data_IF_933319768767
#
_entry.id   IF_933319768767
#
_cell.length_a   1.000
_cell.length_b   1.000
_cell.length_c   1.000
_cell.angle_alpha   90.00
_cell.angle_beta   90.00
_cell.angle_gamma   90.00
#
_symmetry.space_group_name_H-M   'P 1'
#
loop_
_entity.id
_entity.type
_entity.pdbx_description
1 polymer ?
#
# COMPACT_ATOMS: atom_id res chain seq x y z
N UNK A 1 20.56 2.78 -25.53
CA UNK A 1 20.64 4.18 -24.36
C UNK A 1 20.55 3.12 -23.23
N UNK A 2 21.10 3.77 -22.03
CA UNK A 2 20.69 3.32 -20.45
C UNK A 2 19.89 3.96 -19.88
N UNK A 3 19.15 3.35 -19.87
CA UNK A 3 17.65 4.18 -18.86
C UNK A 3 18.17 4.99 -17.95
N UNK A 4 17.49 6.51 -17.96
CA UNK A 4 17.78 7.24 -16.77
C UNK A 4 17.12 7.18 -15.76
N UNK A 5 17.25 8.32 -14.63
CA UNK A 5 15.88 8.02 -13.58
C UNK A 5 15.38 8.91 -13.53
N UNK A 6 15.15 9.70 -14.24
CA UNK A 6 13.94 11.08 -14.92
C UNK A 6 12.89 9.82 -16.29
N UNK A 7 14.03 9.25 -17.18
CA UNK A 7 13.04 8.51 -18.31
C UNK A 7 12.68 7.56 -17.41
N UNK A 8 12.89 7.21 -16.36
CA UNK A 8 12.11 5.75 -15.64
C UNK A 8 10.77 6.64 -14.96
N UNK A 9 10.91 8.03 -14.10
CA UNK A 9 10.19 8.80 -13.41
C UNK A 9 9.35 8.67 -14.14
N UNK A 10 9.29 9.38 -15.56
CA UNK A 10 8.35 9.93 -16.43
C UNK A 10 7.70 8.32 -16.88
N UNK A 11 8.22 7.59 -17.12
CA UNK A 11 7.57 6.26 -17.47
C UNK A 11 6.40 5.91 -16.79
N UNK A 12 7.10 5.63 -15.14
CA UNK A 12 5.81 5.42 -13.92
C UNK A 12 4.82 6.30 -14.20
N UNK A 13 5.31 7.98 -14.16
CA UNK A 13 3.94 8.91 -13.97
C UNK A 13 2.80 8.73 -15.10
N UNK A 14 3.15 8.81 -16.59
CA UNK A 14 2.88 8.53 -17.89
C UNK A 14 1.42 7.35 -17.99
N UNK A 15 1.59 6.62 -16.83
CA UNK A 15 0.86 5.12 -16.56
C UNK A 15 -0.47 5.59 -15.66
N UNK A 16 -1.73 5.22 -16.18
CA UNK A 16 -3.23 5.54 -15.47
C UNK A 16 -2.64 4.30 -14.16
N UNK A 17 -2.59 4.27 -12.76
CA UNK A 17 -2.66 3.32 -11.71
C UNK A 17 -3.97 2.13 -12.30
N UNK A 18 -3.25 1.06 -12.32
CA UNK A 18 -3.47 -0.38 -12.69
C UNK A 18 -3.95 -1.31 -11.39
N UNK A 19 -5.02 -1.89 -11.69
CA UNK A 19 -5.86 -2.93 -10.54
C UNK A 19 -4.78 -3.98 -10.39
N UNK A 20 -4.41 -4.66 -8.85
CA UNK A 20 -3.57 -4.86 -8.67
C UNK A 20 -3.85 -6.76 -9.24
N UNK A 21 -4.52 -7.05 -9.67
CA UNK A 21 -5.37 -8.40 -10.60
C UNK A 21 -3.92 -8.32 -12.14
N UNK A 22 -4.36 -7.38 -12.35
CA UNK A 22 -3.70 -6.59 -13.68
C UNK A 22 -2.28 -6.81 -14.07
N UNK A 23 -1.64 -7.28 -12.36
CA UNK A 23 -0.01 -7.22 -12.06
C UNK A 23 0.79 -8.22 -13.19
N UNK A 24 1.78 -7.63 -13.96
CA UNK A 24 2.85 -8.47 -14.56
C UNK A 24 3.71 -9.42 -13.40
N UNK A 25 3.77 -10.61 -13.87
CA UNK A 25 4.82 -11.51 -13.46
C UNK A 25 5.99 -11.10 -13.90
N UNK A 26 7.01 -9.90 -13.51
CA UNK A 26 8.05 -9.50 -13.96
C UNK A 26 8.64 -8.74 -12.53
N UNK A 27 9.96 -8.20 -12.68
CA UNK A 27 10.84 -7.69 -12.11
C UNK A 27 11.46 -6.16 -11.91
N UNK A 28 11.37 -5.15 -11.52
CA UNK A 28 11.77 -3.94 -12.11
C UNK A 28 11.33 -2.45 -11.09
N UNK A 29 11.21 -1.67 -11.52
CA UNK A 29 10.22 -0.61 -10.90
C UNK A 29 9.03 -0.74 -10.54
N UNK A 30 8.44 0.01 -9.35
CA UNK A 30 7.08 0.54 -9.33
C UNK A 30 6.71 1.57 -8.44
N UNK A 31 5.27 2.19 -8.68
CA UNK A 31 5.03 2.95 -7.52
C UNK A 31 3.18 2.27 -7.17
N UNK A 32 3.72 2.92 -6.17
CA UNK A 32 1.56 3.09 -5.29
C UNK A 32 0.97 3.71 -5.04
N UNK A 33 -0.71 3.62 -5.35
CA UNK A 33 -1.27 5.22 -5.52
C UNK A 33 -2.11 4.90 -4.66
N UNK A 34 -2.61 5.98 -3.83
CA UNK A 34 -3.68 5.43 -3.16
C UNK A 34 -5.53 5.06 -3.67
N UNK A 35 -6.57 5.52 -2.84
CA UNK A 35 -7.64 5.19 -3.18
C UNK A 35 -8.17 6.76 -3.88
N UNK A 36 -7.45 7.55 -3.96
CA UNK A 36 -7.89 8.98 -4.78
C UNK A 36 -7.16 8.87 -6.14
N UNK A 37 -6.38 7.94 -6.58
CA UNK A 37 -5.13 7.55 -7.36
C UNK A 37 -4.08 8.52 -7.48
N UNK A 38 -3.85 9.06 -6.11
CA UNK A 38 -2.56 9.86 -6.24
C UNK A 38 -1.22 8.53 -5.58
N UNK A 39 -0.35 8.72 -6.64
CA UNK A 39 1.43 8.13 -6.32
C UNK A 39 1.74 8.61 -5.16
N UNK A 40 2.41 8.04 -3.90
CA UNK A 40 2.93 7.94 -2.41
C UNK A 40 4.00 7.42 -2.42
N UNK A 41 4.59 6.30 -3.20
CA UNK A 41 5.55 5.06 -3.19
C UNK A 41 6.19 4.71 -4.09
N UNK A 42 7.81 4.93 -4.34
CA UNK A 42 8.30 4.40 -5.23
C UNK A 42 9.57 2.81 -4.72
N UNK A 43 9.28 2.03 -5.45
CA UNK A 43 10.01 0.78 -4.71
C UNK A 43 11.12 -0.07 -5.82
N UNK A 44 11.33 -1.06 -6.16
CA UNK A 44 11.89 -1.88 -6.77
C UNK A 44 11.89 -3.59 -6.06
N UNK A 45 11.95 -4.37 -7.53
CA UNK A 45 12.03 -5.72 -7.07
C UNK A 45 13.29 -6.46 -7.86
N UNK A 46 13.79 -6.67 -7.50
CA UNK A 46 15.17 -7.63 -8.48
C UNK A 46 15.36 -9.56 -8.53
N UNK A 47 14.22 -10.10 -7.51
CA UNK A 47 14.35 -11.50 -7.58
C UNK A 47 12.63 -11.87 -7.10
N UNK A 48 11.80 -11.51 -6.58
CA UNK A 48 10.48 -11.29 -6.50
C UNK A 48 10.01 -11.04 -7.53
N UNK A 49 8.65 -11.72 -8.14
CA UNK A 49 7.87 -10.36 -9.06
C UNK A 49 7.06 -9.13 -8.78
N UNK A 50 6.55 -8.19 -9.30
CA UNK A 50 5.88 -7.52 -8.84
C UNK A 50 4.97 -7.97 -8.13
N UNK A 51 4.11 -9.21 -8.29
CA UNK A 51 3.02 -9.65 -7.84
C UNK A 51 3.51 -10.17 -6.45
N UNK A 52 4.45 -10.69 -6.23
CA UNK A 52 4.84 -11.27 -4.89
C UNK A 52 5.34 -10.16 -4.27
N UNK A 53 6.06 -9.15 -4.55
CA UNK A 53 6.69 -7.81 -3.31
C UNK A 53 5.22 -7.15 -3.55
N UNK A 54 4.15 -6.70 -4.42
CA UNK A 54 3.36 -5.51 -4.12
C UNK A 54 2.01 -6.16 -3.57
N UNK A 55 1.55 -7.72 -3.43
CA UNK A 55 0.91 -8.15 -2.97
C UNK A 55 1.21 -8.49 -1.67
N UNK A 56 2.25 -9.59 -1.34
CA UNK A 56 2.15 -10.35 0.06
C UNK A 56 3.55 -9.39 0.68
N UNK A 57 3.63 -8.20 0.61
CA UNK A 57 3.73 -7.14 1.72
C UNK A 57 2.83 -6.03 1.56
N UNK A 58 2.67 -5.01 0.79
CA UNK A 58 1.99 -4.11 1.00
C UNK A 58 0.50 -3.99 1.14
N UNK A 59 0.00 -5.13 0.10
CA UNK A 59 -1.31 -5.53 0.74
C UNK A 59 -1.71 -5.97 1.66
N UNK A 60 -1.06 -7.30 2.05
CA UNK A 60 -1.34 -8.49 2.10
C UNK A 60 -0.36 -8.51 4.06
N UNK A 61 0.41 -8.15 3.66
CA UNK A 61 1.77 -7.62 4.92
C UNK A 61 1.01 -6.94 6.26
N UNK A 62 2.10 -7.12 7.26
CA UNK A 62 2.07 -6.77 8.43
C UNK A 62 1.75 -5.53 8.18
N UNK A 63 1.37 -4.53 9.12
CA UNK A 63 1.40 -3.16 9.55
C UNK A 63 2.73 -2.47 9.76
N UNK A 64 3.90 -3.19 9.73
CA UNK A 64 5.08 -2.58 9.31
C UNK A 64 5.39 -1.59 8.47
N UNK A 65 6.57 -0.81 8.55
CA UNK A 65 7.04 -0.07 7.80
C UNK A 65 6.78 -0.22 6.79
N UNK A 66 7.65 -1.06 5.61
CA UNK A 66 7.99 -1.18 4.73
C UNK A 66 6.95 -1.61 3.56
N UNK A 67 5.45 -2.12 4.88
CA UNK A 67 4.33 -2.59 3.83
C UNK A 67 3.31 -1.17 3.73
N UNK A 68 4.23 -0.70 2.77
CA UNK A 68 3.18 1.00 2.24
C UNK A 68 1.36 0.65 2.73
N UNK A 69 1.16 0.33 1.60
CA UNK A 69 -0.56 0.40 2.19
C UNK A 69 -0.69 0.04 3.13
N UNK A 70 -0.69 -1.64 3.53
CA UNK A 70 -1.19 -2.22 4.71
C UNK A 70 -0.51 -1.57 6.22
N UNK A 71 0.53 -0.07 5.69
CA UNK A 71 0.73 0.32 7.02
C UNK A 71 0.13 2.17 7.02
N UNK A 72 -0.38 2.43 5.46
CA UNK A 72 -0.97 3.77 5.79
C UNK A 72 -2.30 3.40 6.02
N UNK A 73 -3.05 2.23 5.24
CA UNK A 73 -4.27 2.00 5.60
C UNK A 73 -5.40 1.43 6.74
N UNK A 74 -3.78 1.32 7.95
CA UNK A 74 -4.49 0.77 9.11
C UNK A 74 -5.01 1.92 9.80
N UNK A 75 -5.97 2.23 9.53
CA UNK A 75 -6.44 3.63 10.37
C UNK A 75 -8.03 3.30 10.70
N UNK A 76 -8.81 4.03 11.94
CA UNK A 76 -9.94 3.82 12.09
C UNK A 76 -10.54 2.56 12.17
N UNK A 77 -11.46 1.92 11.35
CA UNK A 77 -12.28 0.52 11.64
C UNK A 77 -10.80 -0.73 11.30
N UNK A 78 -9.81 -0.01 10.10
CA UNK A 78 -8.73 -0.93 9.25
C UNK A 78 -7.73 -1.03 10.61
N UNK A 79 -7.97 -0.46 11.63
CA UNK A 79 -6.52 -0.52 12.55
C UNK A 79 -6.87 -1.31 12.78
N UNK A 80 -4.98 -2.42 12.71
CA UNK A 80 -4.73 -3.38 13.55
C UNK A 80 -3.03 -3.16 14.40
N UNK A 81 -2.81 -3.41 15.26
CA UNK A 81 -1.15 -3.96 15.29
C UNK A 81 -1.33 -4.83 16.30
N UNK A 82 -0.43 -6.16 15.30
CA UNK A 82 -0.31 -7.37 16.24
C UNK A 82 0.70 -6.97 17.65
N UNK A 83 1.07 -6.55 17.73
CA UNK A 83 2.04 -6.14 18.48
C UNK A 83 1.38 -4.97 20.02
N UNK A 84 0.23 -4.62 19.36
CA UNK A 84 0.02 -3.64 20.62
C UNK A 84 -1.18 -4.12 21.44
N UNK A 85 -0.64 -3.99 23.19
CA UNK A 85 -1.00 -4.63 23.96
C UNK A 85 -2.85 -4.80 23.96
N UNK A 86 -3.29 -3.37 23.54
CA UNK A 86 -5.16 -3.19 23.28
C UNK A 86 -5.62 -4.06 22.06
N UNK A 87 -4.88 -4.44 21.23
CA UNK A 87 -5.14 -5.19 20.40
C UNK A 87 -5.73 -6.36 20.55
N UNK A 88 -7.59 -6.96 20.44
CA UNK A 88 -8.06 -8.12 19.58
C UNK A 88 -7.44 -8.49 18.99
N UNK A 89 -6.84 -9.91 18.71
CA UNK A 89 -6.54 -10.80 17.56
C UNK A 89 -7.87 -10.91 16.51
N UNK A 90 -8.91 -11.46 16.60
CA UNK A 90 -10.01 -11.32 16.18
C UNK A 90 -10.40 -10.77 15.80
N UNK A 91 -10.66 -9.09 16.39
CA UNK A 91 -10.91 -8.01 16.02
C UNK A 91 -10.56 -7.94 14.59
N UNK A 92 -8.90 -8.00 14.79
CA UNK A 92 -7.94 -7.32 14.54
C UNK A 92 -7.42 -7.87 13.06
N UNK A 93 -7.93 -9.04 12.76
CA UNK A 93 -8.05 -10.30 11.90
C UNK A 93 -9.40 -9.68 10.81
N UNK A 94 -10.25 -9.20 11.40
CA UNK A 94 -11.78 -8.53 10.90
C UNK A 94 -10.87 -7.45 10.01
N UNK A 95 -10.48 -6.33 10.87
CA UNK A 95 -9.96 -5.34 10.05
C UNK A 95 -8.95 -5.45 9.15
N UNK A 96 -8.14 -6.19 9.27
CA UNK A 96 -7.60 -6.78 8.19
C UNK A 96 -7.79 -7.21 6.61
N UNK A 97 -8.80 -8.10 7.31
CA UNK A 97 -9.47 -8.51 5.90
C UNK A 97 -10.18 -7.34 5.36
N UNK A 98 -10.74 -6.57 5.92
CA UNK A 98 -11.81 -5.63 5.46
C UNK A 98 -10.83 -4.71 4.66
N UNK A 99 -9.46 -4.35 5.47
CA UNK A 99 -8.36 -3.38 4.58
C UNK A 99 -7.59 -3.83 3.56
N UNK A 100 -7.39 -5.44 2.79
CA UNK A 100 -7.00 -6.18 2.27
C UNK A 100 -7.91 -5.82 0.95
N UNK A 101 -9.31 -5.96 1.56
CA UNK A 101 -10.48 -6.24 0.69
C UNK A 101 -10.26 -4.14 -0.03
N UNK A 102 -10.42 -3.23 0.74
CA UNK A 102 -9.94 -2.24 0.41
C UNK A 102 -9.07 -1.98 -0.15
N UNK A 103 -7.71 -1.85 -0.05
CA UNK A 103 -6.75 -1.86 -0.52
C UNK A 103 -6.82 -2.49 -2.26
N UNK A 104 -7.29 -3.80 -2.53
CA UNK A 104 -7.03 -4.36 -3.61
C UNK A 104 -8.36 -4.07 -4.80
N UNK A 105 -9.36 -3.20 -4.09
CA UNK A 105 -10.63 -2.81 -4.88
C UNK A 105 -10.31 -1.04 -5.35
N UNK A 106 -9.52 -0.32 -4.37
CA UNK A 106 -9.64 1.06 -4.73
C UNK A 106 -8.11 1.45 -4.39
N UNK A 107 -7.23 1.07 -4.48
CA UNK A 107 -5.71 1.57 -4.61
C UNK A 107 -5.42 0.71 -6.04
N UNK A 108 -3.84 1.19 -6.24
CA UNK A 108 -3.29 0.90 -7.86
C UNK A 108 -1.70 1.25 -7.41
N UNK A 109 -1.15 0.75 -8.69
CA UNK A 109 0.27 0.54 -8.67
C UNK A 109 0.64 1.02 -10.26
N UNK A 110 2.09 1.32 -10.70
CA UNK A 110 2.49 1.54 -12.09
C UNK A 110 3.76 0.89 -11.75
N UNK A 111 3.99 0.24 -12.83
CA UNK A 111 5.46 -0.71 -12.85
C UNK A 111 6.08 -0.26 -14.27
N UNK A 112 7.95 -0.53 -13.85
CA UNK A 112 8.04 -0.39 -15.25
C UNK A 112 9.16 -1.89 -15.21
N UNK A 113 8.64 -2.70 -15.85
CA UNK A 113 9.48 -4.04 -15.94
C UNK A 113 10.74 -3.86 -16.45
N UNK A 114 11.93 -4.21 -16.16
CA UNK A 114 13.05 -4.14 -16.34
C UNK A 114 14.00 -5.25 -15.56
N UNK A 115 15.38 -5.95 -16.77
CA UNK A 115 16.03 -6.86 -16.52
C UNK A 115 17.68 -6.53 -16.34
N UNK A 116 17.62 -5.28 -15.11
CA UNK A 116 19.35 -5.02 -14.98
C UNK A 116 19.47 -5.35 -13.80
N UNK A 117 20.74 -5.47 -13.45
CA UNK A 117 21.59 -6.07 -12.04
C UNK A 117 21.19 -5.36 -10.65
N UNK A 118 20.61 -5.73 -9.81
CA UNK A 118 20.26 -5.53 -8.59
C UNK A 118 20.89 -3.92 -8.05
N UNK A 119 22.31 -3.81 -8.56
CA UNK A 119 22.85 -2.59 -8.41
C UNK A 119 22.43 -1.39 -9.08
N UNK A 120 21.92 -1.87 -10.48
CA UNK A 120 21.28 -0.81 -11.40
C UNK A 120 20.06 -0.72 -10.91
N UNK A 121 18.79 -1.23 -10.59
CA UNK A 121 17.54 -0.93 -9.98
C UNK A 121 18.09 -0.15 -8.67
N UNK A 122 18.38 -0.37 -7.69
CA UNK A 122 19.19 0.18 -6.39
C UNK A 122 19.35 1.83 -6.84
N UNK A 123 20.70 1.99 -7.86
CA UNK A 123 20.41 3.43 -8.33
C UNK A 123 19.70 3.91 -9.03
N UNK A 124 18.59 3.19 -9.69
CA UNK A 124 17.28 3.55 -10.38
C UNK A 124 16.05 4.39 -9.43
N UNK A 125 16.16 3.79 -8.57
CA UNK A 125 15.11 3.56 -7.61
C UNK A 125 15.62 4.87 -6.65
N UNK A 126 16.65 5.13 -6.47
CA UNK A 126 17.14 6.23 -5.33
C UNK A 126 17.13 7.18 -6.08
N UNK A 127 17.22 7.70 -7.49
CA UNK A 127 17.68 8.15 -8.42
C UNK A 127 15.32 8.98 -8.45
N UNK A 128 14.97 7.80 -8.82
CA UNK A 128 13.22 8.32 -8.77
C UNK A 128 12.90 8.94 -7.51
N UNK A 129 13.43 8.41 -6.61
CA UNK A 129 13.05 9.21 -5.49
C UNK A 129 13.95 10.42 -5.20
N UNK A 130 14.46 10.49 -5.79
CA UNK A 130 15.50 11.85 -5.44
C UNK A 130 14.59 12.86 -6.47
N UNK A 131 13.97 12.90 -7.99
CA UNK A 131 13.60 13.42 -8.76
C UNK A 131 11.91 13.44 -8.33
N UNK A 132 11.76 12.34 -7.97
CA UNK A 132 10.04 12.94 -7.52
C UNK A 132 9.80 14.04 -6.55
N UNK A 133 8.13 14.26 -6.91
CA UNK A 133 7.93 15.86 -6.20
C UNK A 133 7.55 15.10 -4.54
N UNK A 134 8.10 15.87 -3.52
CA UNK A 134 7.59 15.42 -2.10
C UNK A 134 6.40 14.14 -2.06
N UNK A 135 5.06 15.15 -2.41
CA UNK A 135 3.98 14.78 -2.01
C UNK A 135 3.71 13.27 -2.81
N UNK A 136 4.31 12.58 -4.19
CA UNK A 136 4.34 11.65 -5.10
C UNK A 136 5.15 10.47 -3.95
N UNK A 137 6.09 10.80 -3.50
CA UNK A 137 7.56 9.68 -2.69
C UNK A 137 7.32 10.01 -1.06
N UNK A 138 5.88 10.57 -0.65
CA UNK A 138 6.44 10.81 0.67
C UNK A 138 5.79 10.03 1.73
N UNK A 139 5.49 9.05 1.05
CA UNK A 139 5.70 7.37 2.13
C UNK A 139 7.71 6.62 1.61
N UNK A 140 8.21 7.22 0.91
CA UNK A 140 9.93 6.78 1.03
C UNK A 140 10.36 7.47 1.98
N UNK A 141 10.25 8.69 2.25
CA UNK A 141 10.67 9.58 3.24
C UNK A 141 10.12 9.67 4.16
N UNK A 142 9.57 8.99 4.68
CA UNK A 142 8.81 8.66 6.04
C UNK A 142 9.46 7.23 6.48
N UNK A 143 9.91 6.92 7.98
CA UNK A 143 9.95 5.45 8.36
C UNK A 143 8.45 5.57 9.57
N UNK A 144 7.83 6.47 9.73
CA UNK A 144 6.42 6.44 10.18
C UNK A 144 5.44 6.44 9.78
N UNK A 145 4.38 5.62 10.21
CA UNK A 145 2.86 5.65 9.50
C UNK A 145 2.90 7.28 9.06
N UNK A 146 2.25 7.55 7.81
CA UNK A 146 1.73 8.73 7.79
C UNK A 146 0.45 8.96 8.02
N UNK A 147 0.16 9.49 9.11
CA UNK A 147 -0.99 9.68 10.22
C UNK A 147 -2.10 10.44 9.08
N UNK A 148 -2.10 10.61 7.46
CA UNK A 148 -2.34 11.67 6.64
C UNK A 148 -3.87 11.22 6.33
N UNK A 149 -4.80 9.83 6.57
CA UNK A 149 -5.71 9.73 5.81
C UNK A 149 -6.73 9.29 6.75
N UNK A 150 -7.62 10.40 7.28
CA UNK A 150 -8.89 9.72 8.11
C UNK A 150 -9.41 8.53 6.97
N UNK A 151 -10.03 8.00 7.89
CA UNK A 151 -10.73 6.71 7.26
C UNK A 151 -11.44 6.88 6.23
N UNK A 152 -11.40 6.51 4.72
CA UNK A 152 -12.63 6.58 4.33
C UNK A 152 -13.74 6.01 3.92
N UNK A 153 -14.87 6.61 5.21
CA UNK A 153 -15.78 5.41 5.85
C UNK A 153 -16.36 5.59 4.72
N UNK A 154 -17.18 6.21 3.67
CA UNK A 154 -18.14 5.73 2.83
C UNK A 154 -17.63 4.32 1.80
N UNK A 155 -16.28 4.73 1.34
CA UNK A 155 -15.71 3.57 0.47
C UNK A 155 -15.81 1.96 1.63
N UNK A 156 -15.40 2.28 2.92
CA UNK A 156 -15.13 1.14 3.44
C UNK A 156 -16.74 0.81 4.06
N UNK A 157 -17.65 1.34 4.17
CA UNK A 157 -18.79 0.54 4.50
C UNK A 157 -19.33 -0.45 3.08
N UNK A 158 -18.77 0.48 2.07
CA UNK A 158 -19.22 -0.78 0.83
C UNK A 158 -18.53 -1.62 0.93
N UNK A 159 -17.16 -1.79 1.26
CA UNK A 159 -16.63 -2.86 1.45
C UNK A 159 -16.83 -3.78 2.44
N UNK A 160 -17.40 -3.85 3.43
CA UNK A 160 -18.03 -4.16 4.91
C UNK A 160 -19.23 -4.72 4.19
N UNK A 161 -20.29 -3.99 2.55
CA UNK A 161 -21.58 -4.54 2.22
C UNK A 161 -21.17 -5.96 1.39
N UNK A 162 -20.22 -5.56 1.11
CA UNK A 162 -19.98 -6.60 -0.33
C UNK A 162 -18.89 -7.66 -0.01
N UNK A 163 -18.33 -7.61 1.53
CA UNK A 163 -17.79 -8.89 2.34
C UNK A 163 -19.27 -9.68 2.67
N UNK A 164 -20.25 -9.08 2.99
CA UNK A 164 -21.45 -9.62 3.80
C UNK A 164 -21.19 -9.71 5.19
N UNK A 165 -20.46 -8.80 5.82
CA UNK A 165 -20.30 -8.42 7.24
C UNK A 165 -21.27 -8.29 8.43
N UNK A 166 -21.62 -9.50 9.17
CA UNK A 166 -22.58 -9.16 10.00
C UNK A 166 -22.51 -8.31 10.91
N UNK A 167 -23.71 -8.28 12.05
CA UNK A 167 -23.50 -7.07 13.29
C UNK A 167 -22.86 -7.51 14.04
N UNK A 168 -21.87 -8.80 14.53
CA UNK A 168 -20.83 -9.63 15.40
C UNK A 168 -19.35 -8.72 14.58
N UNK A 169 -18.81 -8.80 13.07
CA UNK A 169 -18.19 -8.31 12.54
C UNK A 169 -18.27 -7.11 12.27
N UNK A 170 -19.04 -6.32 12.27
CA UNK A 170 -19.07 -4.66 12.60
C UNK A 170 -19.02 -4.11 13.70
N UNK A 171 -19.15 -4.68 14.59
CA UNK A 171 -19.22 -4.28 16.42
C UNK A 171 -17.66 -4.92 16.53
N UNK A 172 -16.88 -5.23 15.98
CA UNK A 172 -15.66 -5.65 15.98
C UNK A 172 -14.54 -4.78 15.32
N UNK A 173 -15.06 -3.93 13.98
CA UNK A 173 -14.44 -3.56 13.48
C UNK A 173 -14.36 -1.78 14.48
N UNK A 174 -15.82 -1.40 14.73
CA UNK A 174 -16.17 -0.59 15.75
C UNK A 174 -15.10 -0.34 17.11
N UNK A 175 -15.40 -1.50 17.80
CA UNK A 175 -14.37 -1.61 18.96
C UNK A 175 -12.71 -1.38 18.47
N UNK A 176 -12.24 -1.43 17.07
CA UNK A 176 -10.46 -1.79 16.69
C UNK A 176 -11.06 0.40 16.38
N UNK A 177 -11.55 0.62 15.77
CA UNK A 177 -12.08 2.37 15.31
C UNK A 177 -11.72 3.18 16.96
N UNK A 178 -12.66 2.40 17.97
CA UNK A 178 -12.59 3.11 19.31
C UNK A 178 -10.93 2.67 20.22
N UNK A 179 -10.71 1.69 20.03
CA UNK A 179 -9.08 1.83 20.07
C UNK A 179 -7.87 2.91 19.93
N UNK A 180 -7.93 2.88 17.68
CA UNK A 180 -7.32 3.96 17.45
C UNK A 180 -7.62 4.94 17.61
N UNK A 181 -8.70 5.69 18.14
CA UNK A 181 -9.02 7.13 18.63
C UNK A 181 -8.37 7.27 19.93
N UNK A 182 -7.55 6.52 20.41
CA UNK A 182 -7.10 6.36 21.73
C UNK A 182 -5.73 6.34 21.71
N UNK A 183 -5.52 6.20 20.21
CA UNK A 183 -3.72 5.78 20.61
C UNK A 183 -3.09 7.24 19.86
#
# INVERSE_FOLDING_TARGET
>A
MTLTAHDALDHLLSQPLRRFDDMPDAVGLYGLGDHEGKLHYFGMTDSDSFRDRIWSRHITGSEERSHKLACNYSVGRLWHDRHHPSTNARDGEIARRVRQAFIRKHCGFVCLPLKPTKDELRRLEKGVIALAWPHIADWNKTRKRVATFEEPKEMVNEIIRELGLGVSEIAALERQNAIYRRL
#
